data_IF_629909601064
#
_entry.id   IF_629909601064
#
_cell.length_a   1.000
_cell.length_b   1.000
_cell.length_c   1.000
_cell.angle_alpha   90.00
_cell.angle_beta   90.00
_cell.angle_gamma   90.00
#
_symmetry.space_group_name_H-M   'P 1'
#
loop_
_entity.id
_entity.type
_entity.pdbx_description
1 polymer ?
#
# COMPACT_ATOMS: atom_id res chain seq x y z
N UNK A 1 16.56 -11.01 8.88
CA UNK A 1 15.56 -11.00 10.30
C UNK A 1 16.68 -11.59 11.22
N UNK A 2 17.20 -10.40 12.50
CA UNK A 2 17.99 -10.62 13.43
C UNK A 2 17.36 -11.58 14.23
N UNK A 3 17.83 -12.84 14.19
CA UNK A 3 16.81 -13.73 15.61
C UNK A 3 17.09 -12.94 16.80
N UNK A 4 15.74 -12.39 17.69
CA UNK A 4 15.77 -12.05 19.03
C UNK A 4 15.19 -10.40 18.76
N UNK A 5 14.60 -9.87 17.51
CA UNK A 5 14.51 -8.45 17.63
C UNK A 5 12.57 -9.09 17.28
N UNK A 6 12.27 -8.17 18.45
CA UNK A 6 10.48 -7.81 18.21
C UNK A 6 9.90 -7.30 17.54
N UNK A 7 10.39 -7.88 15.96
CA UNK A 7 9.92 -7.16 14.70
C UNK A 7 8.81 -7.88 14.79
N UNK A 8 7.52 -7.18 14.10
CA UNK A 8 6.24 -7.23 14.56
C UNK A 8 5.56 -7.17 13.02
N UNK A 9 4.19 -7.38 12.68
CA UNK A 9 3.56 -7.30 11.56
C UNK A 9 3.33 -5.97 11.24
N UNK A 10 2.89 -5.17 12.44
CA UNK A 10 3.12 -3.38 12.36
C UNK A 10 4.35 -3.07 12.43
N UNK A 11 5.25 -3.61 12.16
CA UNK A 11 6.59 -2.87 12.27
C UNK A 11 6.84 -2.84 10.66
N UNK A 12 6.86 -4.19 10.04
CA UNK A 12 6.70 -4.46 8.42
C UNK A 12 5.89 -3.40 7.74
N UNK A 13 4.42 -3.33 8.45
CA UNK A 13 3.38 -2.92 7.73
C UNK A 13 4.18 -1.44 8.04
N UNK A 14 4.36 -0.41 8.85
CA UNK A 14 5.09 0.72 8.92
C UNK A 14 6.22 1.36 8.38
N UNK A 15 7.29 0.14 7.92
CA UNK A 15 8.33 0.27 7.51
C UNK A 15 7.77 0.26 5.81
N UNK A 16 7.06 -0.33 5.35
CA UNK A 16 6.14 0.00 3.78
C UNK A 16 5.87 0.54 3.39
N UNK A 17 5.12 1.51 4.36
CA UNK A 17 3.88 2.12 4.63
C UNK A 17 5.05 3.90 4.12
N UNK A 18 6.04 4.20 5.24
CA UNK A 18 7.03 5.23 5.19
C UNK A 18 7.67 4.93 3.57
N UNK A 19 8.20 3.74 3.11
CA UNK A 19 8.96 3.84 1.54
C UNK A 19 7.84 3.72 0.81
N UNK A 20 6.76 3.92 0.80
CA UNK A 20 5.75 4.02 -0.61
C UNK A 20 5.19 5.26 -0.14
N UNK A 21 5.22 6.10 0.74
CA UNK A 21 4.92 7.59 1.18
C UNK A 21 6.12 8.33 0.84
N UNK A 22 7.44 7.93 1.18
CA UNK A 22 7.96 9.00 0.38
C UNK A 22 8.18 8.70 -1.25
N UNK A 23 8.15 7.62 -1.68
CA UNK A 23 8.07 7.78 -3.23
C UNK A 23 6.87 7.91 -3.74
N UNK A 24 5.66 7.98 -3.44
CA UNK A 24 4.47 8.48 -3.88
C UNK A 24 4.51 9.87 -3.64
N UNK A 25 5.06 10.84 -2.79
CA UNK A 25 5.02 11.90 -2.39
C UNK A 25 6.17 12.67 -3.58
N UNK A 26 7.44 12.18 -4.11
CA UNK A 26 8.28 12.22 -4.85
C UNK A 26 7.89 11.87 -6.49
N UNK A 27 6.92 11.27 -6.97
CA UNK A 27 6.36 10.94 -7.83
C UNK A 27 5.22 12.16 -8.18
N UNK A 28 4.66 12.91 -7.04
CA UNK A 28 3.44 13.35 -7.42
C UNK A 28 3.93 14.68 -7.29
N UNK A 29 5.09 15.37 -6.68
CA UNK A 29 5.80 16.48 -6.79
C UNK A 29 6.51 16.56 -8.13
N UNK A 30 7.12 15.61 -8.53
CA UNK A 30 7.42 15.85 -9.57
C UNK A 30 6.59 15.81 -11.35
N UNK A 31 5.07 15.28 -11.23
CA UNK A 31 4.14 15.70 -11.87
C UNK A 31 3.40 16.62 -11.74
N UNK A 32 3.45 17.32 -10.33
CA UNK A 32 2.87 18.71 -10.21
C UNK A 32 3.72 19.94 -10.33
N UNK A 33 4.94 19.43 -10.68
CA UNK A 33 6.01 20.85 -11.11
C UNK A 33 6.25 20.38 -12.58
N UNK A 34 5.49 19.35 -13.52
CA UNK A 34 5.98 19.13 -14.68
C UNK A 34 4.84 19.89 -15.49
N UNK A 35 4.94 20.89 -16.39
CA UNK A 35 3.41 21.60 -16.63
C UNK A 35 3.10 20.69 -17.88
N UNK A 36 1.44 20.41 -17.47
CA UNK A 36 0.70 19.58 -17.81
C UNK A 36 0.59 18.21 -17.98
N UNK A 37 1.20 17.53 -16.65
CA UNK A 37 1.19 16.36 -16.18
C UNK A 37 0.38 16.58 -14.82
N UNK A 38 -0.19 17.77 -14.43
CA UNK A 38 -0.62 17.78 -12.53
C UNK A 38 -1.71 17.07 -12.74
N UNK A 39 -2.92 16.55 -13.63
CA UNK A 39 -3.96 15.58 -13.33
C UNK A 39 -3.32 14.33 -13.20
N UNK A 40 -2.40 13.99 -13.67
CA UNK A 40 -1.95 12.89 -13.64
C UNK A 40 -1.15 12.45 -12.19
N UNK A 41 -1.16 13.58 -11.01
CA UNK A 41 -0.69 12.99 -10.23
C UNK A 41 -2.14 12.82 -9.04
N UNK A 42 -2.98 12.99 -9.66
CA UNK A 42 -4.13 12.53 -9.25
C UNK A 42 -4.48 11.04 -8.43
N UNK A 43 -3.78 10.83 -9.97
CA UNK A 43 -4.02 8.73 -9.72
C UNK A 43 -3.17 8.57 -8.62
N UNK A 44 -1.47 9.11 -8.04
CA UNK A 44 -1.06 8.54 -7.00
C UNK A 44 -2.01 9.08 -5.64
N UNK A 45 -2.78 9.82 -5.69
CA UNK A 45 -3.41 10.32 -4.28
C UNK A 45 -4.30 9.11 -3.93
N UNK A 46 -4.94 8.48 -4.67
CA UNK A 46 -5.58 7.47 -4.58
C UNK A 46 -5.37 6.34 -3.64
N UNK A 47 -3.93 6.17 -4.11
CA UNK A 47 -2.87 5.01 -2.76
C UNK A 47 -2.83 5.73 -1.54
N UNK A 48 -2.73 7.11 -1.41
CA UNK A 48 -2.69 7.05 -0.34
C UNK A 48 -3.76 7.28 0.80
N UNK A 49 -5.53 7.69 -0.15
CA UNK A 49 -6.30 7.23 0.79
C UNK A 49 -6.35 5.80 1.39
N UNK A 50 -6.27 5.20 0.52
CA UNK A 50 -6.16 3.23 0.46
C UNK A 50 -5.96 3.23 2.08
N UNK A 51 -4.68 4.07 2.15
CA UNK A 51 -3.56 3.78 3.66
C UNK A 51 -4.63 3.83 4.88
N UNK A 52 -5.64 4.68 4.89
CA UNK A 52 -6.18 5.42 5.82
C UNK A 52 -7.45 3.83 6.54
N UNK A 53 -8.03 3.24 5.52
CA UNK A 53 -8.05 2.06 5.29
C UNK A 53 -7.21 0.65 5.95
N UNK A 54 -6.12 0.53 5.73
CA UNK A 54 -5.35 -0.54 6.26
C UNK A 54 -4.56 0.64 7.53
N UNK A 55 -4.52 1.27 8.58
CA UNK A 55 -4.51 1.74 9.53
C UNK A 55 -4.58 0.72 10.46
N UNK A 56 -5.59 0.31 10.52
CA UNK A 56 -5.78 -1.27 11.47
C UNK A 56 -4.74 -2.17 11.93
N UNK A 57 -3.36 -2.44 10.25
CA UNK A 57 -2.76 -2.93 10.42
C UNK A 57 -1.13 -2.95 11.17
N UNK A 58 -0.97 -1.42 11.73
CA UNK A 58 0.11 -0.91 12.54
C UNK A 58 -0.38 -1.48 13.56
N UNK A 59 -1.36 -2.36 14.25
CA UNK A 59 -1.65 -2.93 15.71
C UNK A 59 -1.44 -4.30 15.33
N UNK A 60 -0.56 -4.57 14.45
CA UNK A 60 -0.59 -6.44 14.35
C UNK A 60 0.45 -6.54 15.12
N UNK A 61 -0.20 -7.76 16.02
CA UNK A 61 1.14 -7.69 16.85
C UNK A 61 2.09 -7.03 18.09
N UNK A 62 0.91 -5.88 18.16
CA UNK A 62 0.90 -5.46 19.38
C UNK A 62 0.17 -5.96 20.34
N UNK A 63 -0.68 -6.74 20.45
CA UNK A 63 -1.54 -7.63 21.54
C UNK A 63 -2.51 -6.59 21.53
N UNK A 64 -4.07 -6.82 22.82
CA UNK A 64 -5.31 -6.49 22.44
C UNK A 64 -5.64 -5.59 23.18
N UNK A 65 -4.73 -5.16 24.04
CA UNK A 65 -4.89 -3.72 24.84
C UNK A 65 -4.69 -3.04 24.37
N UNK A 66 -3.45 -2.78 24.08
CA UNK A 66 -2.71 -1.75 22.99
C UNK A 66 -3.39 -1.75 21.66
N UNK A 67 -4.01 -2.70 21.25
CA UNK A 67 -4.74 -2.46 19.50
C UNK A 67 -5.95 -1.90 20.11
N UNK A 68 -6.54 -2.21 21.02
CA UNK A 68 -7.77 -1.58 21.84
C UNK A 68 -7.85 -0.25 21.71
N UNK A 69 -6.77 0.59 22.51
CA UNK A 69 -6.59 1.65 22.63
C UNK A 69 -6.12 2.76 21.53
N UNK A 70 -5.05 1.76 20.58
CA UNK A 70 -5.23 2.87 19.47
C UNK A 70 -5.74 3.12 18.40
N UNK A 71 -6.99 2.12 18.12
CA UNK A 71 -8.53 1.76 17.43
C UNK A 71 -9.25 3.04 18.38
N UNK A 72 -9.57 3.03 19.17
CA UNK A 72 -10.56 3.77 19.79
C UNK A 72 -10.02 4.98 20.03
N UNK A 73 -8.59 5.84 19.62
CA UNK A 73 -7.98 7.05 19.38
C UNK A 73 -8.45 7.42 18.40
N UNK A 74 -8.80 6.39 17.26
CA UNK A 74 -9.19 6.93 15.74
C UNK A 74 -10.66 6.66 15.57
N UNK A 75 -11.61 6.90 16.66
CA UNK A 75 -12.42 6.36 16.47
C UNK A 75 -13.65 5.69 16.06
N UNK A 76 -12.80 4.14 16.20
CA UNK A 76 -13.29 3.01 16.38
C UNK A 76 -13.87 2.43 17.35
N UNK A 77 -14.95 2.11 17.41
CA UNK A 77 -16.24 1.63 18.10
C UNK A 77 -16.30 0.02 18.14
N UNK A 78 -16.40 -0.74 19.24
CA UNK A 78 -16.97 -1.88 19.43
C UNK A 78 -15.92 -2.88 19.04
N UNK A 79 -14.78 -2.62 19.14
CA UNK A 79 -13.43 -3.26 18.89
C UNK A 79 -13.38 -4.57 19.30
N UNK A 80 -13.04 -5.37 18.58
CA UNK A 80 -12.58 -6.56 18.57
C UNK A 80 -11.05 -7.13 17.75
N UNK A 81 -9.84 -7.25 18.60
CA UNK A 81 -8.65 -7.96 18.36
C UNK A 81 -8.39 -9.01 18.37
N UNK A 82 -7.93 -10.18 17.35
CA UNK A 82 -7.68 -11.40 17.59
C UNK A 82 -6.52 -11.40 16.93
N UNK A 83 -5.19 -12.19 17.67
CA UNK A 83 -4.00 -12.52 17.25
C UNK A 83 -3.89 -13.99 17.57
N UNK A 84 -3.60 -15.31 16.31
CA UNK A 84 -3.61 -16.24 16.52
C UNK A 84 -2.12 -16.96 15.78
N UNK A 85 -0.92 -16.90 16.19
CA UNK A 85 0.35 -17.35 15.60
C UNK A 85 0.60 -15.69 14.39
N UNK A 86 0.27 -16.38 13.31
CA UNK A 86 1.24 -15.23 12.11
C UNK A 86 -0.40 -14.55 11.54
N UNK A 87 -1.33 -14.66 12.09
CA UNK A 87 -2.66 -14.36 11.66
C UNK A 87 -3.47 -13.40 12.87
N UNK A 88 -3.92 -11.92 12.00
CA UNK A 88 -4.54 -11.00 12.64
C UNK A 88 -5.63 -10.48 12.47
N UNK A 89 -6.90 -10.26 13.02
CA UNK A 89 -7.95 -9.61 12.71
C UNK A 89 -8.16 -9.01 13.90
N UNK A 90 -8.66 -7.35 13.10
CA UNK A 90 -9.66 -6.62 13.66
C UNK A 90 -10.77 -6.18 12.89
N UNK A 91 -12.22 -6.15 14.11
CA UNK A 91 -13.35 -5.69 13.57
C UNK A 91 -13.49 -4.39 14.28
N UNK A 92 -14.37 -4.04 13.86
CA UNK A 92 -14.72 -2.22 14.40
C UNK A 92 -15.79 -1.68 13.80
N UNK A 93 -16.51 -1.24 14.32
CA UNK A 93 -17.87 0.08 14.09
C UNK A 93 -17.38 1.48 13.98
N UNK A 94 -17.18 2.31 12.93
CA UNK A 94 -16.72 3.55 12.48
C UNK A 94 -17.87 4.58 13.39
N UNK A 95 -17.61 5.77 13.77
CA UNK A 95 -18.76 6.67 14.13
C UNK A 95 -20.35 6.81 13.11
N UNK A 96 -19.94 6.05 11.68
CA UNK A 96 -21.09 6.49 10.70
C UNK A 96 -22.15 4.71 10.97
N UNK A 97 -21.90 3.92 12.09
CA UNK A 97 -21.87 2.89 11.97
C UNK A 97 -21.95 1.77 10.98
N UNK A 98 -20.89 1.75 10.20
CA UNK A 98 -20.09 0.80 9.37
C UNK A 98 -19.33 0.13 10.01
N UNK A 99 -19.37 -1.39 9.41
CA UNK A 99 -18.79 -2.20 9.94
C UNK A 99 -16.84 -2.55 9.05
N UNK A 100 -16.02 -2.77 9.52
CA UNK A 100 -15.06 -2.68 9.18
C UNK A 100 -14.58 -4.04 9.78
N UNK A 101 -13.82 -4.63 8.98
CA UNK A 101 -12.90 -5.93 9.28
C UNK A 101 -11.41 -5.87 8.69
N UNK A 102 -10.52 -5.94 8.95
CA UNK A 102 -9.18 -6.05 8.60
C UNK A 102 -8.47 -7.39 9.20
N UNK A 103 -8.37 -8.03 8.28
CA UNK A 103 -7.29 -9.30 8.42
C UNK A 103 -6.01 -9.30 8.16
N UNK A 104 -4.88 -10.22 8.57
CA UNK A 104 -3.68 -9.89 8.20
C UNK A 104 -2.90 -11.10 8.39
N UNK A 105 -2.14 -11.72 7.61
CA UNK A 105 -1.27 -12.86 7.49
C UNK A 105 0.27 -12.39 7.57
N UNK A 106 1.16 -12.64 8.38
CA UNK A 106 2.77 -11.95 8.65
C UNK A 106 3.62 -13.35 8.29
N UNK A 107 4.37 -13.32 7.31
CA UNK A 107 5.27 -14.41 6.95
C UNK A 107 6.40 -13.79 7.76
N UNK A 108 6.76 -14.30 8.71
CA UNK A 108 8.39 -13.28 9.34
C UNK A 108 9.66 -13.66 8.33
N UNK A 109 9.65 -14.80 8.00
CA UNK A 109 10.66 -14.95 7.12
C UNK A 109 11.02 -14.13 5.90
N UNK A 110 9.75 -14.30 5.35
CA UNK A 110 9.97 -13.26 3.93
C UNK A 110 9.94 -11.86 4.10
N UNK A 111 9.60 -11.67 5.44
CA UNK A 111 9.36 -10.40 6.13
C UNK A 111 7.85 -9.69 4.64
N UNK A 112 6.82 -10.08 4.88
CA UNK A 112 5.42 -10.18 3.64
C UNK A 112 4.60 -9.91 4.44
N UNK A 113 3.84 -8.88 4.35
CA UNK A 113 2.59 -8.98 4.95
C UNK A 113 1.30 -8.85 4.10
N UNK A 114 0.28 -9.80 4.23
CA UNK A 114 -0.76 -8.87 3.06
C UNK A 114 -2.08 -9.24 4.11
N UNK A 115 -2.69 -7.94 3.95
CA UNK A 115 -4.16 -7.70 4.41
C UNK A 115 -5.30 -7.60 3.20
N UNK A 116 -6.14 -8.13 3.64
CA UNK A 116 -7.42 -8.04 3.43
C UNK A 116 -8.50 -6.88 4.14
N UNK A 117 -9.34 -6.12 3.60
CA UNK A 117 -9.92 -5.01 4.26
C UNK A 117 -11.60 -5.52 3.93
N UNK A 118 -12.61 -5.59 5.13
CA UNK A 118 -14.07 -5.85 4.19
C UNK A 118 -14.61 -4.59 4.80
N UNK A 119 -15.74 -4.17 4.08
CA UNK A 119 -16.57 -2.80 4.78
C UNK A 119 -17.63 -3.72 4.66
N UNK A 120 -18.49 -3.69 5.63
CA UNK A 120 -20.15 -4.40 5.82
C UNK A 120 -19.99 -5.27 4.75
N UNK A 121 -19.25 -6.64 4.97
CA UNK A 121 -18.94 -7.56 4.67
C UNK A 121 -18.59 -7.76 3.36
N UNK A 122 -18.22 -6.92 2.83
CA UNK A 122 -17.49 -6.84 1.29
C UNK A 122 -15.87 -6.06 1.13
N UNK A 123 -15.45 -7.28 0.50
CA UNK A 123 -13.50 -6.97 0.07
C UNK A 123 -13.64 -5.62 -0.25
N UNK A 124 -13.30 -4.24 0.13
CA UNK A 124 -13.11 -3.09 -0.46
C UNK A 124 -11.19 -3.19 -0.78
N UNK A 125 -10.59 -3.77 -0.05
CA UNK A 125 -8.67 -3.25 -0.02
C UNK A 125 -8.28 -4.64 0.03
N UNK A 126 -7.12 -5.27 -0.81
CA UNK A 126 -6.28 -6.58 -0.80
C UNK A 126 -4.98 -5.27 -0.53
N UNK A 127 -4.19 -5.68 0.23
CA UNK A 127 -3.01 -5.38 0.40
C UNK A 127 -1.98 -6.37 0.67
N UNK A 128 -0.53 -5.90 -0.45
CA UNK A 128 -0.13 -7.02 -0.16
C UNK A 128 1.71 -6.44 -0.30
N UNK A 129 2.69 -6.78 0.69
CA UNK A 129 3.84 -5.94 0.05
C UNK A 129 4.94 -7.78 0.80
N UNK A 130 6.17 -7.07 -0.24
CA UNK A 130 7.29 -8.78 0.37
C UNK A 130 8.50 -7.62 0.56
N UNK A 131 9.35 -7.84 1.59
CA UNK A 131 11.21 -7.61 1.67
C UNK A 131 11.53 -8.08 0.16
N UNK A 132 12.71 -7.30 -0.79
CA UNK A 132 13.44 -8.00 -1.40
C UNK A 132 14.63 -7.35 -1.14
N UNK A 133 16.01 -7.96 -1.93
CA UNK A 133 16.97 -7.48 -1.86
C UNK A 133 17.28 -5.73 -1.96
N UNK A 134 16.63 -5.30 -2.79
CA UNK A 134 16.42 -4.32 -3.14
C UNK A 134 15.71 -3.34 -2.33
N UNK A 135 15.15 -3.24 -1.54
CA UNK A 135 13.73 -2.85 -0.68
C UNK A 135 12.74 -3.36 -0.62
N UNK A 136 11.12 -2.83 -1.00
CA UNK A 136 10.03 -3.66 -1.26
C UNK A 136 9.47 -3.43 -2.68
N UNK A 137 8.54 -4.75 -3.01
CA UNK A 137 7.39 -4.99 -3.87
C UNK A 137 5.85 -4.99 -3.33
N UNK A 138 5.40 -4.48 -3.57
CA UNK A 138 3.82 -4.15 -3.24
C UNK A 138 2.99 -4.07 -4.28
N UNK A 139 1.47 -4.81 -3.50
CA UNK A 139 0.14 -4.52 -4.38
C UNK A 139 -0.39 -4.19 -3.95
N UNK A 140 -1.47 -3.45 -4.52
CA UNK A 140 -2.80 -3.20 -3.48
C UNK A 140 -4.19 -3.17 -4.70
N UNK A 141 -5.04 -3.68 -4.75
CA UNK A 141 -6.32 -3.93 -5.21
C UNK A 141 -7.16 -3.32 -4.35
N UNK A 142 -8.35 -2.43 -5.02
CA UNK A 142 -9.38 -1.59 -4.38
C UNK A 142 -10.66 -1.89 -5.02
N UNK A 143 -11.47 -2.26 -4.44
CA UNK A 143 -12.88 -1.99 -5.19
C UNK A 143 -13.49 -1.05 -4.73
N UNK A 144 -14.15 0.00 -5.99
CA UNK A 144 -14.75 1.61 -5.98
C UNK A 144 -16.08 0.76 -5.58
N UNK A 145 -17.15 2.10 -5.35
CA UNK A 145 -18.13 1.54 -4.97
C UNK A 145 -19.01 1.48 -6.05
N UNK A 146 -18.80 1.98 -7.32
CA UNK A 146 -19.36 1.53 -8.57
C UNK A 146 -18.82 0.15 -9.07
N UNK A 147 -18.40 -0.87 -7.95
CA UNK A 147 -17.77 -2.05 -8.70
C UNK A 147 -16.91 -2.19 -9.35
N UNK A 148 -16.26 -1.05 -9.91
CA UNK A 148 -15.03 -1.05 -10.58
C UNK A 148 -13.89 -1.30 -10.02
N UNK A 149 -12.55 -1.65 -10.07
CA UNK A 149 -11.57 -1.66 -9.52
C UNK A 149 -10.13 -1.58 -9.51
N UNK A 150 -9.07 -1.38 -9.28
CA UNK A 150 -7.63 -0.79 -9.61
C UNK A 150 -6.86 -1.70 -8.90
N UNK A 151 -5.71 -1.76 -9.53
CA UNK A 151 -4.87 -2.46 -8.77
C UNK A 151 -3.59 -1.26 -9.04
N UNK A 152 -2.82 -1.53 -7.75
CA UNK A 152 -1.85 -0.29 -7.62
C UNK A 152 -0.34 -1.57 -7.93
N UNK A 153 0.55 -1.22 -8.30
CA UNK A 153 1.93 -2.20 -8.13
C UNK A 153 3.19 -1.38 -8.17
N UNK A 154 3.76 -1.73 -6.95
CA UNK A 154 4.93 -0.44 -6.94
C UNK A 154 6.07 -1.85 -6.32
N UNK A 155 7.86 -0.81 -6.89
CA UNK A 155 8.92 -1.23 -6.91
C UNK A 155 9.43 -0.19 -5.72
N UNK A 156 9.79 -0.80 -4.69
CA UNK A 156 10.80 0.80 -3.95
C UNK A 156 12.20 0.33 -3.30
N UNK A 157 12.79 1.53 -3.86
CA UNK A 157 14.22 1.34 -3.96
C UNK A 157 14.99 2.37 -3.07
N UNK A 158 14.65 2.55 -1.64
CA UNK A 158 15.24 3.58 -1.33
C UNK A 158 14.47 4.99 -1.48
N UNK A 159 14.87 5.90 -2.46
CA UNK A 159 14.84 7.18 -3.07
C UNK A 159 14.14 6.80 -4.20
N UNK A 160 14.71 5.62 -5.08
CA UNK A 160 14.14 5.30 -6.06
C UNK A 160 13.07 4.61 -6.02
N UNK A 161 12.39 4.26 -7.02
CA UNK A 161 11.15 3.29 -7.45
C UNK A 161 10.25 3.36 -8.73
N UNK A 162 9.06 3.05 -8.36
CA UNK A 162 8.48 2.79 -9.68
C UNK A 162 6.58 2.13 -9.09
N UNK A 163 5.54 3.15 -9.46
CA UNK A 163 4.49 2.88 -9.53
C UNK A 163 3.88 2.64 -10.73
N UNK A 164 2.83 1.18 -10.72
CA UNK A 164 2.25 0.99 -12.24
C UNK A 164 0.63 0.77 -11.60
N UNK A 165 -0.05 1.42 -12.68
CA UNK A 165 -1.89 1.49 -12.41
C UNK A 165 -2.31 0.78 -13.16
N UNK A 166 -3.49 0.36 -12.96
CA UNK A 166 -4.26 -0.68 -14.03
C UNK A 166 -5.52 -0.83 -13.36
N UNK A 167 -6.51 -0.43 -14.46
CA UNK A 167 -7.97 -1.15 -13.99
C UNK A 167 -8.12 -2.74 -13.59
N UNK A 168 -8.84 -3.71 -13.15
CA UNK A 168 -9.02 -4.69 -13.12
C UNK A 168 -9.92 -5.34 -12.89
N UNK A 169 -10.47 -6.47 -13.10
CA UNK A 169 -12.21 -7.11 -13.08
C UNK A 169 -12.27 -8.28 -11.44
N UNK A 170 -10.57 -8.55 -11.43
CA UNK A 170 -10.18 -9.38 -9.95
C UNK A 170 -9.03 -9.41 -9.31
N UNK A 171 -8.78 -9.19 -8.64
CA UNK A 171 -7.43 -9.35 -7.65
C UNK A 171 -6.33 -10.03 -8.67
N UNK A 172 -5.61 -9.24 -8.41
CA UNK A 172 -4.24 -10.13 -9.54
C UNK A 172 -3.48 -11.19 -8.46
N UNK A 173 -3.05 -11.88 -9.12
CA UNK A 173 -1.86 -12.90 -8.43
C UNK A 173 -1.49 -12.27 -7.32
N UNK A 174 -1.25 -13.27 -6.15
CA UNK A 174 -0.23 -12.47 -4.85
C UNK A 174 0.77 -12.82 -5.33
N UNK A 175 1.68 -12.20 -4.70
CA UNK A 175 3.26 -11.21 -4.74
C UNK A 175 4.06 -12.35 -4.09
N UNK A 176 5.18 -13.01 -5.00
CA UNK A 176 6.24 -13.79 -4.79
C UNK A 176 7.46 -13.35 -3.99
N UNK A 177 7.96 -12.26 -3.86
CA UNK A 177 8.98 -11.59 -3.11
C UNK A 177 10.45 -11.79 -4.52
N UNK A 178 10.11 -12.44 -5.40
CA UNK A 178 10.80 -12.72 -6.27
C UNK A 178 10.48 -11.28 -7.88
N UNK A 179 10.06 -10.75 -7.93
CA UNK A 179 9.26 -9.93 -8.66
C UNK A 179 10.53 -8.95 -9.37
N UNK A 180 10.80 -8.82 -10.62
CA UNK A 180 11.89 -7.88 -11.23
C UNK A 180 11.65 -6.25 -10.73
N UNK A 181 12.39 -5.38 -10.10
CA UNK A 181 12.18 -3.81 -9.78
C UNK A 181 11.41 -2.73 -11.01
N UNK A 182 11.70 -3.67 -11.86
CA UNK A 182 10.52 -2.93 -13.22
C UNK A 182 9.06 -3.56 -13.39
N UNK A 183 8.48 -4.61 -12.46
CA UNK A 183 7.31 -5.32 -12.82
C UNK A 183 6.41 -4.40 -12.87
N UNK A 184 6.11 -2.94 -12.29
CA UNK A 184 4.75 -2.49 -12.13
C UNK A 184 4.72 -1.74 -13.40
N UNK A 185 5.70 -1.57 -14.52
CA UNK A 185 5.85 -1.35 -16.17
C UNK A 185 5.06 -2.11 -17.37
N UNK A 186 4.48 -3.25 -16.46
CA UNK A 186 3.16 -4.03 -17.25
C UNK A 186 1.93 -3.59 -17.00
N UNK A 187 1.86 -2.87 -16.40
CA UNK A 187 0.70 -1.66 -16.10
C UNK A 187 0.43 -0.33 -17.11
N UNK A 188 -0.66 -0.47 -18.07
CA UNK A 188 -1.23 0.54 -18.37
C UNK A 188 -0.71 1.98 -18.40
N UNK A 189 -0.77 2.52 -17.35
CA UNK A 189 0.35 3.71 -16.71
C UNK A 189 1.15 3.34 -15.61
N UNK A 190 2.55 3.95 -15.67
CA UNK A 190 3.42 3.72 -14.80
C UNK A 190 3.80 4.94 -14.34
N UNK A 191 4.67 5.13 -13.57
CA UNK A 191 5.58 6.26 -13.17
C UNK A 191 7.12 5.63 -12.23
N UNK A 192 8.01 6.45 -12.78
CA UNK A 192 9.66 5.92 -11.79
C UNK A 192 10.27 7.06 -11.60
N UNK A 193 11.00 7.27 -10.96
CA UNK A 193 12.07 7.63 -10.75
C UNK A 193 13.21 6.68 -10.09
N UNK A 194 14.47 7.52 -10.66
CA UNK A 194 15.60 7.21 -10.54
C UNK A 194 16.38 7.90 -10.62
N UNK A 195 17.42 8.35 -9.40
CA UNK A 195 18.47 9.79 -9.35
C UNK A 195 17.52 11.11 -9.01
N UNK A 196 17.55 11.69 -10.22
CA UNK A 196 16.69 12.72 -10.53
C UNK A 196 16.17 12.84 -12.72
N UNK A 197 16.23 11.71 -12.73
CA UNK A 197 15.21 11.37 -13.96
C UNK A 197 13.81 10.64 -13.65
N UNK A 198 12.88 11.41 -13.83
CA UNK A 198 11.62 10.81 -14.00
C UNK A 198 11.13 10.01 -15.21
N UNK A 199 10.80 9.11 -15.10
CA UNK A 199 9.83 8.61 -16.53
C UNK A 199 8.63 7.93 -15.93
N UNK A 200 7.67 7.65 -17.39
CA UNK A 200 6.38 7.61 -17.22
C UNK A 200 5.60 7.10 -18.46
N UNK A 201 4.47 6.84 -18.27
CA UNK A 201 3.33 6.49 -19.29
C UNK A 201 1.79 6.72 -18.95
N UNK A 202 0.97 8.05 -19.02
CA UNK A 202 -0.03 8.64 -18.52
C UNK A 202 -1.17 7.52 -18.98
N UNK A 203 -2.23 7.56 -17.98
CA UNK A 203 -3.58 7.13 -18.50
C UNK A 203 -3.78 6.81 -20.05
N UNK A 204 -3.71 8.03 -20.32
CA UNK A 204 -3.77 7.98 -22.30
C UNK A 204 -2.52 7.72 -23.09
N UNK A 205 -1.72 7.22 -22.44
CA UNK A 205 -0.84 6.58 -22.99
C UNK A 205 0.44 7.78 -23.84
N UNK A 206 0.27 9.11 -23.16
CA UNK A 206 1.49 9.82 -23.35
C UNK A 206 2.89 9.40 -22.52
N UNK A 207 4.23 9.09 -23.29
CA UNK A 207 4.77 8.84 -22.69
C UNK A 207 5.69 10.23 -21.87
N UNK A 208 6.70 10.39 -21.15
CA UNK A 208 6.96 11.04 -19.74
C UNK A 208 8.51 11.12 -19.95
N UNK A 209 9.39 12.13 -20.00
CA UNK A 209 10.45 11.83 -19.63
C UNK A 209 11.39 13.23 -19.09
N UNK A 210 11.73 13.35 -18.13
CA UNK A 210 12.54 14.99 -17.80
C UNK A 210 13.09 14.12 -16.36
N UNK A 211 14.11 15.79 -16.09
CA UNK A 211 14.71 15.62 -15.05
C UNK A 211 13.82 16.31 -13.98
N UNK A 212 13.74 16.03 -12.78
CA UNK A 212 13.12 16.75 -11.84
C UNK A 212 14.31 16.51 -10.39
N UNK A 213 14.66 17.53 -9.51
CA UNK A 213 15.36 17.77 -8.58
C UNK A 213 14.62 18.38 -7.70
N UNK A 214 14.42 17.27 -6.33
CA UNK A 214 13.70 18.48 -5.48
C UNK A 214 13.85 19.55 -5.05
N UNK A 215 12.65 20.33 -4.47
CA UNK A 215 13.42 21.48 -3.90
C UNK A 215 13.75 21.69 -2.78
#
# INVERSE_FOLDING_TARGET
VIPGSNYTAADSFGDFLEAKGQLVTLLSDALMNNPGTELDSMALLSIVMVDLLLLPASTFGAGEEEAKFALALLGAQDIVYTENGNQYKVQYQNEEGSQYQVQGVYDVAADALKCTVLVDEKEAVVSEHHKTSFGYVGQIYVVNDDGSANVYQMALRGKDGMIGISEATAAPASLTGGEAADFPKANKEWYAIEGDRFTGVTADGRELSFIYVPS
#
